data_IF_023663177458
#
_entry.id   IF_023663177458
#
_cell.length_a   1.000
_cell.length_b   1.000
_cell.length_c   1.000
_cell.angle_alpha   90.00
_cell.angle_beta   90.00
_cell.angle_gamma   90.00
#
_symmetry.space_group_name_H-M   'P 1'
#
loop_
_entity.id
_entity.type
_entity.pdbx_description
1 polymer ?
#
# COMPACT_ATOMS: atom_id res chain seq x y z
N UNK A 1 9.61 -25.62 10.83
CA UNK A 1 9.37 -25.21 9.17
C UNK A 1 7.52 -24.95 9.27
N UNK A 2 7.65 -23.53 9.25
CA UNK A 2 6.03 -23.00 9.21
C UNK A 2 5.48 -23.24 8.11
N UNK A 3 4.71 -24.01 7.63
CA UNK A 3 3.68 -24.00 6.33
C UNK A 3 2.69 -23.00 6.06
N UNK A 4 3.09 -22.16 5.21
CA UNK A 4 2.43 -20.63 4.49
C UNK A 4 1.03 -21.05 4.02
N UNK A 5 0.60 -20.93 4.79
CA UNK A 5 -1.08 -21.14 4.21
C UNK A 5 -1.56 -19.55 3.72
N UNK A 6 -2.19 -19.51 2.68
CA UNK A 6 -2.37 -18.68 1.72
C UNK A 6 -4.10 -18.75 1.66
N UNK A 7 -4.92 -17.78 2.59
CA UNK A 7 -6.28 -17.78 2.25
C UNK A 7 -6.70 -16.94 0.98
N UNK A 8 -6.85 -17.67 0.40
CA UNK A 8 -7.75 -17.31 -1.17
C UNK A 8 -9.37 -16.99 -0.67
N UNK A 9 -9.72 -15.23 -0.90
CA UNK A 9 -10.19 -14.85 -1.02
C UNK A 9 -10.93 -13.55 -2.29
N UNK A 10 -12.09 -13.65 -2.52
CA UNK A 10 -11.75 -12.00 -3.34
C UNK A 10 -12.27 -10.58 -2.83
N UNK A 11 -11.06 -10.39 -3.17
CA UNK A 11 -10.51 -8.45 -2.23
C UNK A 11 -10.43 -7.42 -2.79
N UNK A 12 -11.25 -6.21 -2.45
CA UNK A 12 -11.01 -5.34 -2.94
C UNK A 12 -9.99 -4.64 -2.43
N UNK A 13 -8.72 -4.38 -3.32
CA UNK A 13 -7.67 -3.63 -2.91
C UNK A 13 -7.85 -2.31 -2.63
N UNK A 14 -9.53 -1.26 -3.26
CA UNK A 14 -9.27 -0.12 -2.88
C UNK A 14 -9.41 0.19 -1.21
N UNK A 15 -10.66 -0.90 -0.84
CA UNK A 15 -10.62 -1.22 0.51
C UNK A 15 -9.90 -1.97 1.27
N UNK A 16 -9.31 -2.37 1.14
CA UNK A 16 -7.97 -2.72 1.75
C UNK A 16 -7.40 -2.23 1.82
N UNK A 17 -7.07 -1.03 1.03
CA UNK A 17 -6.05 0.52 1.00
C UNK A 17 -6.50 1.32 2.21
N UNK A 18 -7.61 1.27 1.94
CA UNK A 18 -8.47 2.70 2.96
C UNK A 18 -8.37 2.27 4.48
N UNK A 19 -8.80 0.79 4.75
CA UNK A 19 -8.75 0.43 5.94
C UNK A 19 -7.14 0.50 6.73
N UNK A 20 -6.38 0.74 5.87
CA UNK A 20 -5.09 0.45 6.24
C UNK A 20 -4.52 1.79 6.72
N UNK A 21 -5.38 2.61 5.19
CA UNK A 21 -4.70 4.28 5.79
C UNK A 21 -4.99 4.34 7.05
N UNK A 22 -6.41 4.54 7.86
CA UNK A 22 -6.94 4.59 8.34
C UNK A 22 -6.39 4.13 9.92
N UNK A 23 -5.77 3.11 9.78
CA UNK A 23 -5.03 2.76 10.81
C UNK A 23 -3.65 3.29 10.94
N UNK A 24 -2.86 3.47 10.19
CA UNK A 24 -1.87 4.39 9.79
C UNK A 24 -2.12 6.07 10.08
N UNK A 25 -2.95 6.95 9.55
CA UNK A 25 -3.51 8.04 9.64
C UNK A 25 -2.76 9.09 10.45
N UNK A 26 -3.08 8.00 12.17
CA UNK A 26 -2.72 8.51 13.35
C UNK A 26 -1.19 8.52 13.42
N UNK A 27 -0.51 8.30 12.96
CA UNK A 27 1.32 7.91 12.61
C UNK A 27 1.57 8.95 11.96
N UNK A 28 0.50 10.47 10.90
CA UNK A 28 1.46 11.00 10.14
C UNK A 28 1.83 12.04 10.86
N UNK A 29 2.74 12.47 10.63
CA UNK A 29 3.40 13.88 11.42
C UNK A 29 2.25 14.87 10.71
N UNK A 30 1.88 16.10 11.18
CA UNK A 30 1.37 17.41 10.69
C UNK A 30 1.70 17.68 9.50
N UNK A 31 3.33 17.75 9.12
CA UNK A 31 3.57 18.45 7.63
C UNK A 31 3.15 17.06 7.01
N UNK A 32 3.25 16.11 6.83
CA UNK A 32 2.50 14.82 6.02
C UNK A 32 1.77 14.68 5.15
N UNK A 33 0.67 15.16 4.24
CA UNK A 33 -0.29 14.39 3.62
C UNK A 33 -0.19 13.11 3.40
N UNK A 34 -1.78 12.42 3.46
CA UNK A 34 -1.35 11.27 2.65
C UNK A 34 -2.58 11.17 1.74
N UNK A 35 -2.21 10.73 0.40
CA UNK A 35 -2.37 10.56 -0.82
C UNK A 35 -3.66 9.71 -1.24
N UNK A 36 -4.41 9.77 -2.06
CA UNK A 36 -4.69 8.05 -2.45
C UNK A 36 -5.35 7.94 -4.05
N UNK A 37 -4.39 7.39 -5.24
CA UNK A 37 -5.08 7.30 -6.12
C UNK A 37 -5.61 5.65 -6.41
N UNK A 38 -6.85 6.00 -6.85
CA UNK A 38 -7.53 4.66 -7.04
C UNK A 38 -8.15 4.40 -8.45
N UNK A 39 -7.37 3.74 -9.53
CA UNK A 39 -8.38 3.31 -10.87
C UNK A 39 -9.68 3.12 -10.59
N UNK A 40 -10.71 2.88 -10.96
CA UNK A 40 -12.20 2.65 -11.14
C UNK A 40 -12.35 1.37 -11.59
N UNK A 41 -11.28 1.24 -12.85
CA UNK A 41 -10.78 -0.21 -13.81
C UNK A 41 -9.81 -0.93 -12.65
N UNK A 42 -9.59 -1.15 -11.11
CA UNK A 42 -9.06 -1.88 -10.55
C UNK A 42 -10.11 -3.41 -10.59
N UNK A 43 -9.58 -4.26 -11.15
CA UNK A 43 -10.45 -5.72 -10.83
C UNK A 43 -9.79 -6.04 -9.14
N UNK A 44 -11.57 -6.54 -8.85
CA UNK A 44 -10.72 -7.45 -7.46
C UNK A 44 -10.43 -8.55 -7.81
N UNK A 45 -9.47 -9.12 -6.60
CA UNK A 45 -8.36 -10.19 -6.99
C UNK A 45 -8.41 -10.70 -6.38
N UNK A 46 -7.66 -11.99 -6.38
CA UNK A 46 -7.92 -12.99 -5.14
C UNK A 46 -6.70 -13.56 -4.32
N UNK A 47 -6.54 -12.99 -3.06
CA UNK A 47 -5.78 -12.99 -2.10
C UNK A 47 -6.17 -13.21 -1.19
N UNK A 48 -5.00 -12.94 -0.11
CA UNK A 48 -5.18 -13.20 1.37
C UNK A 48 -5.39 -12.01 1.71
N UNK A 49 -6.77 -11.42 1.92
CA UNK A 49 -6.12 -10.07 3.06
C UNK A 49 -5.89 -9.55 4.16
N UNK A 50 -5.81 -10.23 5.09
CA UNK A 50 -5.04 -10.27 6.41
C UNK A 50 -3.31 -10.11 5.46
N UNK A 51 -2.49 -10.84 4.73
CA UNK A 51 -1.40 -10.32 4.32
C UNK A 51 -1.36 -9.18 3.31
N UNK A 52 -1.98 -8.59 2.52
CA UNK A 52 -2.17 -7.26 2.16
C UNK A 52 -2.32 -6.36 3.18
N UNK A 53 -3.20 -6.65 4.11
CA UNK A 53 -3.21 -5.73 5.45
C UNK A 53 -1.78 -5.40 6.02
N UNK A 54 -1.41 -6.66 6.32
CA UNK A 54 0.04 -6.44 6.40
C UNK A 54 1.15 -5.65 5.74
N UNK A 55 1.01 -6.37 4.27
CA UNK A 55 2.32 -5.91 3.18
C UNK A 55 1.69 -4.15 3.39
N UNK A 56 0.67 -3.77 3.21
CA UNK A 56 0.32 -2.06 3.33
C UNK A 56 0.92 -1.42 4.39
N UNK A 57 0.27 -1.95 5.50
CA UNK A 57 0.86 -1.12 6.86
C UNK A 57 2.31 -1.23 7.01
N UNK A 58 2.97 -2.02 6.89
CA UNK A 58 4.22 -2.13 6.57
C UNK A 58 5.25 -0.96 6.22
N UNK A 59 4.38 -0.84 4.66
CA UNK A 59 4.84 -0.11 3.69
C UNK A 59 4.57 1.46 3.72
N UNK A 60 3.45 1.47 4.37
CA UNK A 60 2.93 2.82 4.73
C UNK A 60 3.10 3.40 6.03
N UNK A 61 3.08 2.61 6.67
CA UNK A 61 4.16 2.59 8.37
C UNK A 61 5.62 3.04 8.05
N UNK A 62 6.30 2.47 7.23
CA UNK A 62 7.51 2.98 6.82
C UNK A 62 7.67 4.48 6.57
N UNK A 63 6.94 4.56 5.18
CA UNK A 63 6.58 5.80 4.20
C UNK A 63 6.70 7.22 5.50
N UNK A 64 5.65 6.77 6.17
CA UNK A 64 5.19 8.09 7.08
C UNK A 64 6.29 8.13 8.41
N UNK A 65 7.18 7.02 8.94
CA UNK A 65 7.85 7.11 9.87
C UNK A 65 8.90 8.53 9.80
N UNK A 66 10.02 7.81 8.15
CA UNK A 66 10.82 8.12 7.60
C UNK A 66 10.70 9.47 7.06
N UNK A 67 9.19 10.19 6.37
CA UNK A 67 8.59 11.48 5.52
C UNK A 67 8.74 12.13 6.66
N UNK A 68 9.23 13.57 6.62
CA UNK A 68 9.12 14.61 7.89
C UNK A 68 7.85 15.47 7.69
N UNK A 69 8.35 15.97 5.67
CA UNK A 69 7.32 17.08 5.46
C UNK A 69 6.72 16.33 3.97
N UNK A 70 5.84 17.01 3.45
CA UNK A 70 5.50 16.72 2.31
C UNK A 70 4.39 15.30 2.28
N UNK A 71 4.57 14.32 1.43
CA UNK A 71 3.29 13.30 0.93
C UNK A 71 3.60 12.04 1.13
N UNK A 72 2.53 11.29 1.85
CA UNK A 72 3.11 9.50 1.09
C UNK A 72 1.64 9.21 0.46
N UNK A 73 1.70 8.65 -1.10
CA UNK A 73 1.11 8.46 -2.26
C UNK A 73 0.95 7.29 -1.87
N UNK A 74 -0.14 6.45 -1.96
CA UNK A 74 -0.62 5.08 -2.27
C UNK A 74 -1.22 5.16 -3.90
N UNK A 75 -1.22 4.54 -4.45
CA UNK A 75 -1.97 4.43 -5.86
C UNK A 75 -2.08 2.79 -5.72
N UNK A 76 -3.31 2.56 -7.09
CA UNK A 76 -3.83 0.83 -7.03
C UNK A 76 -4.25 1.33 -8.53
N UNK A 77 -4.07 0.19 -9.64
CA UNK A 77 -4.38 0.30 -10.85
C UNK A 77 -4.18 -1.00 -11.62
N UNK A 78 -4.80 -0.88 -12.58
CA UNK A 78 -4.48 -2.12 -13.45
C UNK A 78 -2.96 -1.93 -13.99
N UNK A 79 -2.39 -2.86 -14.16
CA UNK A 79 -0.80 -3.19 -13.91
C UNK A 79 -0.76 -3.38 -15.67
N UNK A 80 -1.88 -3.35 -16.29
CA UNK A 80 -1.77 -4.24 -17.79
C UNK A 80 -3.01 -3.53 -18.19
N UNK A 81 -3.10 -3.64 -19.81
CA UNK A 81 -4.58 -3.38 -20.66
C UNK A 81 -5.34 -4.22 -20.59
N UNK A 82 -4.57 -5.83 -20.26
CA UNK A 82 -5.35 -7.16 -20.58
C UNK A 82 -6.11 -6.97 -19.35
N UNK A 83 -5.65 -6.73 -18.01
CA UNK A 83 -6.41 -6.53 -16.64
C UNK A 83 -6.34 -7.91 -15.92
N UNK A 84 -5.21 -8.49 -16.02
CA UNK A 84 -4.80 -10.02 -15.34
C UNK A 84 -4.15 -9.55 -13.91
N UNK A 85 -3.65 -8.78 -13.96
CA UNK A 85 -2.56 -7.64 -13.00
C UNK A 85 -3.33 -6.63 -12.21
N UNK A 86 -2.54 -6.39 -11.06
CA UNK A 86 -2.75 -4.93 -10.44
C UNK A 86 -1.76 -4.42 -9.99
N UNK A 87 -1.22 -3.48 -9.83
CA UNK A 87 -0.21 -2.63 -9.26
C UNK A 87 -0.91 -1.74 -8.46
N UNK A 88 0.12 -1.76 -7.19
CA UNK A 88 -0.07 -1.20 -6.01
C UNK A 88 1.19 -0.36 -5.65
N UNK A 89 1.45 0.67 -5.69
CA UNK A 89 2.49 1.36 -5.67
C UNK A 89 2.18 2.73 -4.22
N UNK A 90 3.69 2.74 -3.55
CA UNK A 90 3.67 3.57 -2.33
C UNK A 90 4.37 4.42 -3.01
N UNK A 91 4.19 5.74 -2.52
CA UNK A 91 5.44 7.09 -3.02
C UNK A 91 5.57 7.81 -1.97
N UNK A 92 6.80 8.07 -1.49
CA UNK A 92 7.27 8.96 -0.37
C UNK A 92 7.94 9.94 -0.86
N UNK A 93 8.32 11.44 -0.49
CA UNK A 93 9.25 12.26 -0.09
C UNK A 93 10.04 12.20 1.20
N UNK A 94 10.44 11.00 1.22
CA UNK A 94 11.25 10.70 2.73
C UNK A 94 12.66 10.61 2.54
N UNK A 95 13.49 10.06 3.47
CA UNK A 95 14.99 10.14 2.75
C UNK A 95 15.63 9.68 2.23
N UNK A 96 14.58 8.66 1.76
CA UNK A 96 15.10 8.37 0.52
C UNK A 96 15.96 6.68 1.28
N UNK A 97 16.54 5.42 0.70
CA UNK A 97 17.09 4.71 0.75
C UNK A 97 18.34 4.81 0.38
N UNK A 98 19.75 4.66 0.99
CA UNK A 98 20.85 4.89 1.05
C UNK A 98 21.19 3.88 -0.19
N UNK A 99 22.00 4.16 -1.73
CA UNK A 99 22.64 3.31 -2.81
C UNK A 99 22.75 2.04 -2.26
N UNK A 100 23.88 1.96 -1.22
CA UNK A 100 24.59 0.57 -0.80
C UNK A 100 23.73 0.13 0.19
N UNK A 101 22.12 0.25 0.33
CA UNK A 101 21.62 -0.75 1.20
C UNK A 101 20.52 -0.93 0.76
N UNK A 102 20.30 -0.92 -1.03
CA UNK A 102 19.24 -1.22 -2.14
C UNK A 102 20.06 -2.55 -2.65
#
# INVERSE_FOLDING_TARGET
>A
EGKLHIKHELVDLSRAIDHVVDIVAPLAKKEVSIERVFDPRTPMVVADFSRMVQIMYNLLGNSLKFTKSGYVRVSVGPANPTGCSVLITVEDTGIGIPADKM
#
